data_IF_680391490426
#
_entry.id   IF_680391490426
#
_cell.length_a   1.000
_cell.length_b   1.000
_cell.length_c   1.000
_cell.angle_alpha   90.00
_cell.angle_beta   90.00
_cell.angle_gamma   90.00
#
_symmetry.space_group_name_H-M   'P 1'
#
loop_
_entity.id
_entity.type
_entity.pdbx_description
1 polymer ?
#
# COMPACT_ATOMS: atom_id res chain seq x y z
N UNK A 1 -48.21 -7.22 46.32
CA UNK A 1 -47.26 -6.56 44.94
C UNK A 1 -46.58 -8.24 44.39
N UNK A 2 -47.84 -8.37 43.31
CA UNK A 2 -47.71 -10.16 42.96
C UNK A 2 -46.34 -9.30 41.27
N UNK A 3 -46.21 -10.65 41.69
CA UNK A 3 -44.96 -11.18 41.02
C UNK A 3 -44.85 -12.12 40.13
N UNK A 4 -45.09 -12.60 38.71
CA UNK A 4 -45.32 -13.77 38.20
C UNK A 4 -43.93 -13.91 37.08
N UNK A 5 -43.57 -15.19 37.81
CA UNK A 5 -42.62 -16.69 37.01
C UNK A 5 -43.33 -16.83 36.09
N UNK A 6 -42.69 -16.71 35.10
CA UNK A 6 -43.08 -17.83 33.96
C UNK A 6 -41.74 -18.19 33.18
N UNK A 7 -41.65 -19.74 33.48
CA UNK A 7 -40.40 -20.99 33.07
C UNK A 7 -40.44 -21.61 31.59
N UNK A 8 -39.50 -21.73 31.15
CA UNK A 8 -39.16 -22.52 30.00
C UNK A 8 -40.24 -23.75 28.98
N UNK A 9 -40.15 -23.55 27.75
CA UNK A 9 -39.86 -23.97 27.03
C UNK A 9 -38.48 -24.08 25.83
N UNK A 10 -37.97 -25.18 25.82
CA UNK A 10 -36.39 -25.09 25.13
C UNK A 10 -36.88 -26.06 23.68
N UNK A 11 -36.58 -25.11 22.42
CA UNK A 11 -36.39 -25.87 21.15
C UNK A 11 -34.64 -26.04 20.56
N UNK A 12 -34.64 -27.29 20.69
CA UNK A 12 -33.31 -27.80 19.94
C UNK A 12 -32.95 -27.68 18.85
N UNK A 13 -32.48 -27.04 17.84
CA UNK A 13 -31.57 -27.36 16.48
C UNK A 13 -30.47 -27.53 16.38
N UNK A 14 -29.91 -28.34 16.12
CA UNK A 14 -28.72 -28.77 16.17
C UNK A 14 -27.24 -28.64 15.38
N UNK A 15 -26.42 -28.45 15.98
CA UNK A 15 -25.02 -28.14 15.33
C UNK A 15 -24.99 -28.77 14.10
N UNK A 16 -24.45 -27.16 12.91
CA UNK A 16 -23.75 -28.26 11.54
C UNK A 16 -22.62 -27.52 11.67
N UNK A 17 -21.46 -28.38 11.27
CA UNK A 17 -19.95 -27.83 10.86
C UNK A 17 -19.60 -27.39 9.47
N UNK A 18 -19.42 -26.13 9.37
CA UNK A 18 -19.12 -25.91 8.25
C UNK A 18 -18.32 -24.95 8.20
N UNK A 19 -16.71 -25.40 7.93
CA UNK A 19 -16.13 -26.28 6.97
C UNK A 19 -15.53 -25.15 5.82
N UNK A 20 -14.10 -25.48 5.74
CA UNK A 20 -13.29 -24.02 5.01
C UNK A 20 -13.36 -24.57 3.57
N UNK A 21 -13.99 -23.78 2.62
CA UNK A 21 -13.99 -24.01 0.77
C UNK A 21 -12.65 -23.67 0.73
N UNK A 22 -12.35 -24.86 0.68
CA UNK A 22 -11.34 -25.16 -0.25
C UNK A 22 -11.65 -25.73 -1.29
N UNK A 23 -11.18 -25.22 -2.54
CA UNK A 23 -12.26 -25.48 -3.91
C UNK A 23 -11.29 -26.94 -4.23
N UNK A 24 -11.85 -28.46 -4.50
CA UNK A 24 -11.93 -29.10 -4.54
C UNK A 24 -12.55 -30.07 -5.98
N UNK A 25 -11.76 -30.29 -6.64
CA UNK A 25 -12.75 -30.56 -8.25
C UNK A 25 -12.66 -31.88 -8.17
N UNK A 26 -13.70 -32.14 -7.43
CA UNK A 26 -14.12 -33.68 -8.02
C UNK A 26 -15.64 -33.70 -9.26
N UNK A 27 -14.56 -34.74 -10.07
CA UNK A 27 -15.54 -34.76 -11.39
C UNK A 27 -16.23 -35.94 -11.01
N UNK A 28 -17.87 -35.85 -10.67
CA UNK A 28 -18.85 -36.83 -11.12
C UNK A 28 -20.15 -36.03 -11.85
N UNK A 29 -20.20 -36.34 -12.87
CA UNK A 29 -21.52 -36.15 -14.09
C UNK A 29 -22.34 -36.50 -13.74
N UNK A 30 -23.17 -35.93 -13.37
CA UNK A 30 -25.03 -36.09 -13.28
C UNK A 30 -25.42 -35.64 -14.92
N UNK A 31 -26.25 -36.57 -15.49
CA UNK A 31 -26.17 -35.89 -16.89
C UNK A 31 -27.91 -35.58 -16.63
N UNK A 32 -28.04 -34.34 -16.98
CA UNK A 32 -29.37 -33.78 -17.21
C UNK A 32 -29.55 -32.93 -18.29
N UNK A 33 -30.60 -33.47 -19.15
CA UNK A 33 -30.18 -33.20 -20.53
C UNK A 33 -31.27 -31.97 -20.41
N UNK A 34 -30.79 -30.48 -20.98
CA UNK A 34 -31.58 -29.39 -21.96
C UNK A 34 -30.50 -28.92 -22.58
N UNK A 35 -30.80 -29.08 -23.68
CA UNK A 35 -30.10 -28.31 -25.01
C UNK A 35 -29.98 -27.17 -25.29
N UNK A 36 -28.93 -27.06 -25.15
CA UNK A 36 -27.88 -25.92 -25.43
C UNK A 36 -26.44 -26.40 -26.56
N UNK A 37 -26.59 -26.96 -27.42
CA UNK A 37 -25.50 -27.75 -27.80
C UNK A 37 -23.96 -26.71 -28.36
N UNK A 38 -22.93 -26.57 -27.08
CA UNK A 38 -22.07 -26.61 -27.31
C UNK A 38 -21.46 -27.72 -28.43
N UNK A 39 -20.49 -27.27 -29.50
CA UNK A 39 -19.88 -28.00 -30.95
C UNK A 39 -18.88 -28.83 -29.96
N UNK A 40 -18.94 -30.24 -30.55
CA UNK A 40 -18.05 -30.74 -30.36
C UNK A 40 -16.72 -30.84 -31.03
N UNK A 41 -15.63 -30.03 -30.56
CA UNK A 41 -14.63 -29.71 -30.89
C UNK A 41 -14.06 -31.21 -30.05
N UNK A 42 -14.25 -31.92 -31.45
CA UNK A 42 -12.51 -33.18 -31.16
C UNK A 42 -11.45 -32.56 -31.34
N UNK A 43 -11.09 -32.12 -30.06
CA UNK A 43 -9.41 -32.89 -29.77
C UNK A 43 -8.36 -31.85 -30.52
N UNK A 44 -8.46 -30.96 -31.57
CA UNK A 44 -7.79 -29.99 -32.55
C UNK A 44 -7.05 -29.58 -31.76
N UNK A 45 -5.96 -28.88 -31.05
CA UNK A 45 -5.33 -28.09 -30.73
C UNK A 45 -5.61 -26.86 -32.12
N UNK A 46 -5.91 -25.60 -31.70
CA UNK A 46 -5.93 -24.93 -33.09
C UNK A 46 -3.90 -24.84 -33.53
N UNK A 47 -3.71 -24.63 -34.03
CA UNK A 47 -2.60 -24.06 -34.69
C UNK A 47 -3.16 -22.71 -35.19
N UNK A 48 -2.95 -21.95 -34.07
CA UNK A 48 -2.82 -20.75 -34.03
C UNK A 48 -1.42 -20.46 -33.67
N UNK A 49 -0.18 -21.11 -34.11
CA UNK A 49 1.56 -20.45 -34.23
C UNK A 49 1.05 -20.14 -35.89
N UNK A 50 0.50 -18.73 -36.18
CA UNK A 50 1.16 -17.82 -37.02
C UNK A 50 2.67 -17.86 -36.92
N UNK A 51 3.82 -17.97 -37.32
CA UNK A 51 4.97 -17.54 -37.09
C UNK A 51 5.12 -15.14 -37.56
N UNK A 52 4.27 -15.27 -38.11
CA UNK A 52 4.25 -14.14 -37.88
C UNK A 52 3.51 -12.84 -37.07
N UNK A 53 2.95 -13.18 -35.94
CA UNK A 53 2.48 -12.44 -34.88
C UNK A 53 3.85 -12.19 -34.36
N UNK A 54 4.39 -10.98 -34.58
CA UNK A 54 4.92 -9.98 -33.16
C UNK A 54 4.51 -10.10 -31.79
N UNK A 55 5.01 -11.10 -30.67
CA UNK A 55 4.61 -11.20 -29.97
C UNK A 55 4.63 -9.55 -29.31
N UNK A 56 3.43 -8.92 -28.54
CA UNK A 56 3.20 -7.72 -27.89
C UNK A 56 4.76 -7.85 -27.13
N UNK A 57 5.52 -6.91 -27.95
CA UNK A 57 6.68 -6.24 -27.00
C UNK A 57 5.90 -5.89 -25.64
N UNK A 58 6.08 -6.77 -24.54
CA UNK A 58 5.88 -6.37 -23.09
C UNK A 58 7.65 -5.96 -23.20
N UNK A 59 7.47 -4.84 -23.39
CA UNK A 59 8.74 -3.76 -23.14
C UNK A 59 9.56 -4.34 -21.76
N UNK A 60 10.29 -5.01 -21.96
CA UNK A 60 11.25 -5.72 -21.12
C UNK A 60 11.36 -4.41 -20.08
N UNK A 61 11.07 -5.01 -19.09
CA UNK A 61 10.55 -3.52 -18.40
C UNK A 61 12.33 -3.13 -17.99
N UNK A 62 12.58 -2.34 -18.16
CA UNK A 62 14.12 -1.49 -18.23
C UNK A 62 13.23 -0.88 -16.15
N UNK A 63 13.77 -2.27 -15.39
CA UNK A 63 13.45 -1.71 -14.07
C UNK A 63 13.83 -0.07 -13.62
N UNK A 64 12.69 0.16 -14.13
CA UNK A 64 12.75 1.77 -13.93
C UNK A 64 12.58 1.99 -11.99
N UNK A 65 13.47 1.69 -11.71
CA UNK A 65 13.84 2.15 -10.08
C UNK A 65 13.17 3.29 -9.77
N UNK A 66 12.16 4.20 -10.38
CA UNK A 66 11.11 4.77 -10.40
C UNK A 66 9.92 4.53 -10.31
N UNK A 67 8.95 4.75 -9.37
CA UNK A 67 7.49 4.65 -9.62
C UNK A 67 7.17 3.20 -9.21
N UNK A 68 8.21 2.18 -8.44
CA UNK A 68 8.43 1.02 -7.56
C UNK A 68 7.18 0.85 -6.87
N UNK A 69 6.48 0.18 -6.72
CA UNK A 69 5.65 -0.16 -5.52
C UNK A 69 6.45 -0.81 -4.09
N UNK A 70 6.48 0.02 -3.24
CA UNK A 70 7.09 -0.04 -1.91
C UNK A 70 7.20 -1.30 -1.50
N UNK A 71 8.04 -2.31 -0.90
CA UNK A 71 8.11 -3.38 -0.90
C UNK A 71 9.02 -3.59 0.94
N UNK A 72 8.38 -4.38 1.79
CA UNK A 72 9.06 -5.05 2.52
C UNK A 72 10.63 -5.07 2.86
N UNK A 73 11.76 -4.23 2.93
CA UNK A 73 12.80 -4.64 3.29
C UNK A 73 13.78 -3.75 2.11
N UNK A 74 12.88 -3.10 1.25
CA UNK A 74 13.70 -2.03 0.02
C UNK A 74 13.65 -0.71 1.12
N UNK A 75 14.71 -0.28 0.72
CA UNK A 75 14.86 1.63 0.84
C UNK A 75 14.79 2.07 -0.44
N UNK A 76 14.67 3.54 -0.06
CA UNK A 76 13.20 4.64 -1.11
C UNK A 76 13.54 5.80 -0.77
N UNK A 77 14.07 6.46 -1.33
CA UNK A 77 13.59 7.98 -1.43
C UNK A 77 12.41 8.05 -1.96
N UNK A 78 11.45 9.19 -0.96
CA UNK A 78 9.98 9.62 -1.95
C UNK A 78 10.04 10.63 -1.99
N UNK A 79 9.65 10.37 -3.46
CA UNK A 79 9.33 12.36 -4.08
C UNK A 79 8.38 12.62 -4.72
N UNK A 80 7.82 13.98 -4.85
CA UNK A 80 6.97 14.72 -5.36
C UNK A 80 7.34 14.59 -6.79
N UNK A 81 6.49 14.18 -7.83
CA UNK A 81 6.97 13.91 -9.22
C UNK A 81 6.89 15.78 -9.65
N UNK A 82 5.89 16.54 -9.09
CA UNK A 82 5.98 17.99 -9.69
C UNK A 82 7.10 18.46 -8.83
N UNK A 83 7.38 18.81 -7.88
CA UNK A 83 8.26 19.89 -7.25
C UNK A 83 9.39 19.16 -7.36
N UNK A 84 10.01 17.94 -7.47
CA UNK A 84 11.05 16.97 -7.37
C UNK A 84 11.66 17.15 -5.66
N UNK A 85 10.84 17.84 -5.06
CA UNK A 85 11.40 17.46 -3.53
C UNK A 85 11.13 16.43 -2.78
N UNK A 86 11.73 15.85 -1.68
CA UNK A 86 11.79 14.61 -1.28
C UNK A 86 11.05 14.91 0.20
N UNK A 87 10.50 13.52 0.54
CA UNK A 87 10.29 13.76 2.27
C UNK A 87 12.28 13.44 2.78
N UNK A 88 12.48 14.06 3.57
CA UNK A 88 13.42 14.05 4.31
C UNK A 88 13.30 14.46 5.72
N UNK A 89 14.40 14.03 6.31
CA UNK A 89 14.58 15.20 7.69
C UNK A 89 15.40 16.42 7.37
N UNK A 90 15.06 17.55 8.08
CA UNK A 90 16.27 18.10 8.22
C UNK A 90 16.35 18.78 9.54
N UNK A 91 17.81 18.76 10.47
CA UNK A 91 17.94 18.80 11.84
C UNK A 91 16.53 17.97 12.77
N UNK A 92 16.08 16.71 11.93
CA UNK A 92 15.18 16.01 12.88
C UNK A 92 13.78 16.82 12.30
N UNK A 93 13.15 17.60 11.82
CA UNK A 93 11.85 18.06 11.34
C UNK A 93 11.91 17.42 9.87
N UNK A 94 10.61 16.43 9.89
CA UNK A 94 10.03 16.15 8.68
C UNK A 94 9.37 17.03 7.59
N UNK A 95 9.90 16.71 6.47
CA UNK A 95 9.56 17.81 5.65
C UNK A 95 9.94 17.41 4.21
N UNK A 96 9.17 18.25 3.01
CA UNK A 96 9.89 18.22 1.65
C UNK A 96 10.96 19.15 1.78
N UNK A 97 12.35 18.52 0.81
CA UNK A 97 13.62 19.24 0.71
C UNK A 97 14.24 18.72 -0.49
N UNK A 98 14.71 20.10 -1.09
CA UNK A 98 15.46 19.04 -2.57
C UNK A 98 16.47 17.98 -1.72
N UNK A 99 16.91 17.25 -3.00
CA UNK A 99 17.46 15.89 -2.88
C UNK A 99 18.89 16.60 -2.40
N UNK A 100 19.72 15.46 -1.83
CA UNK A 100 21.09 16.55 -1.56
C UNK A 100 22.08 16.66 -2.96
N UNK A 101 21.69 15.37 -3.38
CA UNK A 101 22.62 15.39 -5.10
C UNK A 101 22.30 16.99 -5.90
N UNK A 102 21.60 17.74 -5.85
CA UNK A 102 21.19 19.73 -6.33
C UNK A 102 21.97 20.54 -5.61
N UNK A 103 22.48 20.43 -4.82
CA UNK A 103 23.14 21.52 -3.54
C UNK A 103 24.61 21.26 -3.41
N UNK A 104 24.84 21.62 -3.56
CA UNK A 104 26.64 21.14 -4.17
C UNK A 104 27.69 22.13 -2.82
N UNK A 105 27.51 21.67 -1.43
CA UNK A 105 27.62 22.00 -0.41
C UNK A 105 28.03 21.04 0.39
N UNK A 106 29.37 20.27 1.25
CA UNK A 106 30.13 19.14 1.62
C UNK A 106 29.22 19.50 2.83
N UNK A 107 27.97 19.68 3.54
CA UNK A 107 27.05 19.44 4.58
C UNK A 107 25.77 18.97 3.90
N UNK A 108 26.05 18.49 2.90
CA UNK A 108 25.05 17.71 2.54
C UNK A 108 24.37 16.30 2.98
N UNK A 109 25.73 15.93 4.07
CA UNK A 109 25.54 14.46 4.61
C UNK A 109 24.12 14.27 5.92
N UNK A 110 23.86 15.16 5.67
CA UNK A 110 23.16 15.52 7.42
C UNK A 110 21.25 15.45 6.96
N UNK A 111 20.61 15.17 5.90
CA UNK A 111 19.72 14.56 5.30
C UNK A 111 18.93 13.31 5.54
N UNK A 112 18.34 13.01 6.26
CA UNK A 112 17.32 11.52 6.64
C UNK A 112 16.65 11.86 5.52
N UNK A 113 16.77 11.59 4.00
CA UNK A 113 16.01 11.22 3.02
C UNK A 113 15.69 9.50 2.43
N UNK A 114 16.60 8.99 3.45
CA UNK A 114 16.13 7.13 3.09
C UNK A 114 15.41 6.59 4.19
N UNK A 115 14.23 5.77 3.41
CA UNK A 115 13.43 5.60 4.43
C UNK A 115 13.50 4.17 4.19
N UNK A 116 13.62 3.05 5.14
CA UNK A 116 13.92 2.44 5.05
C UNK A 116 11.87 1.85 5.30
N UNK A 117 11.56 0.48 4.29
CA UNK A 117 10.36 0.16 3.70
C UNK A 117 10.78 -1.03 5.13
N UNK A 118 9.38 -1.01 6.20
CA UNK A 118 9.40 -2.30 7.06
C UNK A 118 7.86 -2.69 6.86
N UNK A 119 7.82 -3.93 7.34
CA UNK A 119 6.30 -4.33 7.54
C UNK A 119 6.01 -5.16 8.38
N UNK A 120 4.88 -4.74 9.51
CA UNK A 120 4.78 -5.32 10.05
C UNK A 120 3.74 -6.95 10.32
N UNK A 121 3.40 -7.93 11.36
CA UNK A 121 3.20 -8.92 11.33
C UNK A 121 1.34 -8.79 10.74
N UNK A 122 0.86 -7.69 10.82
CA UNK A 122 -0.66 -7.18 10.02
C UNK A 122 -0.25 -6.97 8.84
N UNK A 123 0.65 -6.92 7.68
CA UNK A 123 0.94 -6.68 6.66
C UNK A 123 0.67 -4.70 6.75
N UNK A 124 1.23 -3.91 7.65
CA UNK A 124 0.90 -2.53 7.32
C UNK A 124 2.43 -2.17 6.89
N UNK A 125 2.38 -1.60 6.14
CA UNK A 125 4.06 -1.02 6.21
C UNK A 125 4.06 0.20 6.43
N UNK A 126 5.56 0.34 7.04
CA UNK A 126 6.00 1.29 7.50
C UNK A 126 7.53 2.05 6.89
N UNK A 127 7.53 3.71 7.28
CA UNK A 127 8.84 4.09 6.54
C UNK A 127 9.62 4.52 7.85
N UNK A 128 10.99 4.03 7.92
CA UNK A 128 11.72 4.06 9.13
C UNK A 128 13.06 4.73 8.41
N UNK A 129 13.65 5.61 9.34
CA UNK A 129 15.14 6.45 8.94
C UNK A 129 15.86 5.78 9.93
N UNK A 130 16.71 4.97 9.42
CA UNK A 130 17.98 4.74 9.89
C UNK A 130 18.76 5.51 10.58
N UNK A 131 19.02 6.41 10.24
CA UNK A 131 19.96 8.04 10.91
C UNK A 131 19.24 8.03 12.07
N UNK A 132 17.71 8.62 12.16
CA UNK A 132 17.21 9.38 12.98
C UNK A 132 16.73 8.31 13.73
N UNK A 133 16.62 7.02 13.96
CA UNK A 133 16.32 6.04 14.49
C UNK A 133 14.48 5.87 14.33
N UNK A 134 13.83 6.64 14.08
CA UNK A 134 12.30 6.81 13.63
C UNK A 134 11.60 6.57 12.73
N UNK A 135 10.06 6.28 12.65
CA UNK A 135 9.10 6.39 11.80
C UNK A 135 8.74 7.27 11.50
N UNK A 136 8.20 7.53 10.64
CA UNK A 136 7.12 8.68 9.87
C UNK A 136 5.70 7.99 10.39
N UNK A 137 5.09 9.33 11.05
CA UNK A 137 3.85 8.64 11.74
C UNK A 137 3.02 10.14 11.70
N UNK A 138 1.62 9.84 12.46
CA UNK A 138 0.85 11.46 12.24
C UNK A 138 0.67 11.31 13.69
N UNK A 139 0.19 12.44 13.97
CA UNK A 139 -0.06 12.83 15.53
C UNK A 139 -1.65 13.14 15.94
N UNK A 140 -2.72 13.02 15.21
CA UNK A 140 -3.77 12.64 15.40
C UNK A 140 -4.32 14.22 15.97
N UNK A 141 -3.64 15.09 15.73
CA UNK A 141 -4.06 16.13 15.93
C UNK A 141 -5.21 17.20 15.06
N UNK A 142 -6.41 17.06 15.58
CA UNK A 142 -7.04 16.69 13.87
C UNK A 142 -7.43 18.18 13.59
N UNK A 143 -6.96 19.51 14.10
CA UNK A 143 -7.16 21.00 13.87
C UNK A 143 -5.95 21.12 13.11
N UNK A 144 -4.68 20.31 12.89
CA UNK A 144 -3.65 20.47 12.52
C UNK A 144 -2.63 18.79 12.33
N UNK A 145 -3.74 18.22 11.30
CA UNK A 145 -3.17 16.76 11.76
C UNK A 145 -1.83 16.34 10.37
N UNK A 146 -0.63 16.79 11.50
CA UNK A 146 0.60 16.74 10.68
C UNK A 146 0.82 15.09 10.74
N UNK A 147 2.17 15.00 9.67
CA UNK A 147 3.28 13.72 10.11
C UNK A 147 4.36 13.90 10.60
N UNK A 148 5.14 13.48 11.20
CA UNK A 148 6.52 13.82 12.08
C UNK A 148 6.95 12.63 12.04
N UNK A 149 8.79 12.21 11.95
CA UNK A 149 9.03 11.39 12.21
C UNK A 149 10.57 11.39 14.01
N UNK A 150 9.18 10.99 14.42
CA UNK A 150 9.53 11.06 16.30
C UNK A 150 9.39 9.56 16.60
N UNK A 151 8.40 8.35 15.90
CA UNK A 151 8.16 7.40 17.01
C UNK A 151 9.24 6.27 16.94
N UNK A 152 9.39 5.67 18.03
CA UNK A 152 10.66 4.44 17.92
C UNK A 152 9.90 2.93 17.44
N UNK A 153 8.27 3.26 17.35
CA UNK A 153 7.87 1.85 16.98
C UNK A 153 6.87 2.03 15.61
N UNK A 154 6.88 0.94 15.38
CA UNK A 154 5.55 0.83 14.20
C UNK A 154 4.09 0.57 14.68
N UNK A 155 3.93 1.36 15.15
CA UNK A 155 2.54 1.33 15.89
C UNK A 155 1.66 2.08 15.04
N UNK A 156 0.15 2.44 15.85
CA UNK A 156 -0.95 2.46 14.54
C UNK A 156 -0.83 4.11 13.74
N UNK A 157 -0.16 4.99 14.45
CA UNK A 157 0.36 6.10 13.64
C UNK A 157 1.12 6.32 12.64
N UNK A 158 2.12 5.00 12.70
CA UNK A 158 3.01 4.50 11.52
C UNK A 158 2.31 3.88 10.32
N UNK A 159 1.76 3.08 10.75
CA UNK A 159 1.12 2.06 9.47
C UNK A 159 0.47 2.58 8.26
N UNK A 160 1.23 2.75 7.23
CA UNK A 160 0.75 2.59 6.07
C UNK A 160 0.28 1.84 4.95
N UNK A 161 -0.66 2.06 3.93
CA UNK A 161 -0.77 1.13 2.88
C UNK A 161 -0.16 2.20 1.09
N UNK A 162 0.58 1.61 0.92
CA UNK A 162 0.49 2.54 -0.60
C UNK A 162 0.15 1.91 -1.32
N UNK A 163 -0.82 2.86 -2.28
CA UNK A 163 -1.73 2.11 -3.20
C UNK A 163 -1.95 2.84 -4.74
N UNK A 164 -1.32 1.78 -5.61
CA UNK A 164 -1.04 2.87 -7.00
C UNK A 164 -1.84 3.78 -7.44
N UNK A 165 -1.66 4.74 -8.20
CA UNK A 165 -2.62 5.51 -8.69
C UNK A 165 -2.46 5.35 -10.21
N UNK A 166 -4.54 5.58 -10.96
CA UNK A 166 -3.78 5.02 -12.69
C UNK A 166 -3.30 5.77 -13.49
N UNK A 167 -2.46 7.71 -12.75
CA UNK A 167 -1.83 8.32 -13.41
C UNK A 167 -0.48 7.91 -13.20
N UNK A 168 -0.24 7.03 -12.67
CA UNK A 168 1.83 6.27 -12.46
C UNK A 168 1.85 7.02 -10.72
N UNK A 169 2.64 6.72 -10.26
CA UNK A 169 2.93 6.77 -8.44
C UNK A 169 1.62 5.91 -7.78
N UNK A 170 2.34 6.91 -6.71
CA UNK A 170 1.51 6.07 -5.49
C UNK A 170 0.91 6.70 -4.22
N UNK A 171 -0.32 6.55 -3.93
CA UNK A 171 -0.97 7.44 -2.67
C UNK A 171 -0.57 6.34 -1.27
N UNK A 172 -0.17 7.12 -0.36
CA UNK A 172 0.45 6.88 0.65
C UNK A 172 -1.24 7.07 1.54
N UNK A 173 -1.36 5.96 1.94
CA UNK A 173 -2.94 6.15 3.08
C UNK A 173 -2.36 5.82 4.41
N UNK A 174 -2.73 6.53 5.39
CA UNK A 174 -2.28 5.50 6.65
C UNK A 174 -4.02 5.31 7.51
N UNK A 175 -4.09 4.68 8.07
CA UNK A 175 -5.00 3.97 9.30
C UNK A 175 -5.65 4.99 9.51
N UNK A 176 -6.68 5.04 9.93
CA UNK A 176 -7.74 6.54 10.72
C UNK A 176 -9.26 5.25 11.14
N UNK A 177 -8.79 4.58 12.22
CA UNK A 177 -10.01 3.58 12.69
C UNK A 177 -10.41 2.55 11.78
N UNK A 178 -11.35 2.36 10.95
CA UNK A 178 -11.88 1.58 10.32
C UNK A 178 -11.49 2.10 8.56
N UNK A 179 -10.97 3.25 8.29
CA UNK A 179 -10.58 4.00 7.39
C UNK A 179 -9.54 4.67 7.05
N UNK A 180 -9.07 4.28 5.62
CA UNK A 180 -7.91 5.12 4.86
C UNK A 180 -8.20 6.88 4.81
N UNK A 181 -7.40 7.23 5.09
CA UNK A 181 -6.75 8.59 4.97
C UNK A 181 -5.62 9.17 4.10
N UNK A 182 -5.58 10.03 2.80
CA UNK A 182 -4.57 10.11 2.58
C UNK A 182 -3.42 11.03 2.84
N UNK A 183 -2.43 10.87 2.61
CA UNK A 183 -0.89 11.82 2.76
C UNK A 183 -1.26 13.22 1.86
N UNK A 184 -0.81 14.28 1.90
CA UNK A 184 -1.14 15.11 1.05
C UNK A 184 0.01 16.15 1.59
N UNK A 185 0.80 16.91 0.73
CA UNK A 185 1.43 18.43 0.63
C UNK A 185 0.58 19.30 1.59
N UNK A 186 1.16 20.53 2.17
CA UNK A 186 0.62 21.39 2.94
C UNK A 186 1.40 21.90 3.38
N UNK A 187 0.69 22.43 4.76
CA UNK A 187 1.13 23.41 5.63
C UNK A 187 1.78 24.90 4.95
N UNK A 188 3.24 25.66 5.97
CA UNK A 188 3.64 26.65 5.68
C UNK A 188 4.14 26.53 3.83
N UNK A 189 4.08 27.28 3.47
CA UNK A 189 5.02 27.16 2.34
C UNK A 189 4.84 25.78 1.75
N UNK A 190 3.98 25.06 1.30
CA UNK A 190 4.05 23.70 1.17
C UNK A 190 4.54 22.76 1.49
N UNK A 191 5.85 22.95 2.19
CA UNK A 191 6.56 22.05 2.89
C UNK A 191 6.27 21.09 3.61
N UNK A 192 5.08 21.18 4.30
CA UNK A 192 4.91 20.22 5.57
C UNK A 192 3.89 18.80 4.74
N UNK A 193 3.96 17.76 5.41
CA UNK A 193 2.96 16.63 5.05
C UNK A 193 1.99 16.71 6.05
N UNK A 194 0.57 16.67 5.41
CA UNK A 194 -0.52 16.78 6.14
C UNK A 194 -1.18 15.45 5.72
N UNK A 195 -2.31 14.96 6.44
CA UNK A 195 -3.58 14.21 6.66
C UNK A 195 -4.34 14.87 5.70
N UNK A 196 -4.58 14.49 4.66
CA UNK A 196 -5.84 14.66 3.86
C UNK A 196 -7.47 14.25 4.51
N UNK A 197 -7.49 15.24 5.72
CA UNK A 197 -8.91 15.17 5.87
C UNK A 197 -10.27 15.21 5.05
N UNK A 198 -10.27 16.02 3.93
CA UNK A 198 -11.20 16.01 3.11
C UNK A 198 -10.99 15.43 2.00
N UNK A 199 -10.12 14.01 1.99
CA UNK A 199 -9.93 12.62 0.95
C UNK A 199 -10.44 13.69 -0.51
N UNK A 200 -9.41 14.38 -0.96
CA UNK A 200 -9.37 14.95 -1.96
C UNK A 200 -8.37 14.55 -3.04
N UNK A 201 -7.48 13.03 -2.62
CA UNK A 201 -7.25 11.76 -3.24
C UNK A 201 -5.74 11.85 -2.90
N UNK A 202 -5.49 13.13 -2.20
CA UNK A 202 -3.82 13.31 -1.72
C UNK A 202 -2.69 13.67 -2.59
N UNK A 203 -1.64 13.36 -2.31
CA UNK A 203 -0.70 13.36 -2.81
C UNK A 203 -0.04 12.75 -4.00
N UNK A 204 0.16 12.48 -5.04
CA UNK A 204 1.00 11.39 -5.67
C UNK A 204 2.42 11.15 -5.33
N UNK A 205 2.88 10.16 -4.53
CA UNK A 205 4.44 10.23 -4.36
C UNK A 205 5.17 8.85 -5.29
N UNK A 206 6.44 9.28 -6.05
CA UNK A 206 7.06 7.98 -6.47
C UNK A 206 8.09 7.94 -5.70
N UNK A 207 8.09 6.60 -5.49
CA UNK A 207 9.17 5.78 -4.56
C UNK A 207 10.62 5.63 -5.49
N UNK A 208 11.48 6.06 -5.49
CA UNK A 208 12.41 5.61 -5.85
C UNK A 208 13.76 4.95 -5.09
N UNK A 209 13.69 3.58 -5.56
CA UNK A 209 14.85 2.70 -5.16
C UNK A 209 16.45 2.62 -4.98
N UNK A 210 16.65 2.73 -3.49
CA UNK A 210 18.04 2.88 -2.97
C UNK A 210 18.67 1.58 -3.29
N UNK A 211 19.52 1.12 -4.14
CA UNK A 211 19.88 -0.23 -4.31
C UNK A 211 21.56 0.26 -3.32
N UNK A 212 21.51 -0.64 -2.43
CA UNK A 212 22.54 -1.04 -1.37
C UNK A 212 23.43 -1.43 -2.48
N UNK A 213 24.51 -0.79 -2.84
CA UNK A 213 25.50 -1.75 -3.69
C UNK A 213 26.36 -2.63 -2.74
N UNK A 214 26.19 -4.38 -3.01
CA UNK A 214 26.82 -5.14 -1.91
C UNK A 214 28.48 -5.53 -1.86
#
# INVERSE_FOLDING_TARGET
MDTPTRSFESSSVASDEGGYNTPTHDTLSHMSNDEYSAPHNAGNIPEYINPDFDLPSYSSMSESRVGVCPWKGGTYIIRDPETKLVIALEKGVLGLYPEANEVESMYQYSRGSHWHCVENDRMWLGFYNAVSGTYIGHDNRKSNWRFQAKAERHDEWEWFCARQHPDGGHVLLVKHWSEFLPMRIGGKDNRELMVDVKREGGTIWEFIRVDSEK
#
